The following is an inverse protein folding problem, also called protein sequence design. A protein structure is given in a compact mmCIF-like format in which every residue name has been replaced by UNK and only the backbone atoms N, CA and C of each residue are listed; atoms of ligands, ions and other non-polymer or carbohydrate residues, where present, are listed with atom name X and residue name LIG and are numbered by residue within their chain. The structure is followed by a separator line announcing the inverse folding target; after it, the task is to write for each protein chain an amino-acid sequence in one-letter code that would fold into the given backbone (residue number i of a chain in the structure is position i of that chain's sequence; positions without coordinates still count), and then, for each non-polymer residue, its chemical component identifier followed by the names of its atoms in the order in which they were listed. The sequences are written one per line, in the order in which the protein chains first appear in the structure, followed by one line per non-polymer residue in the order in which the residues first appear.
data_IF_140147332087
#
_entry.id   IF_140147332087
#
_cell.length_a   1.000
_cell.length_b   1.000
_cell.length_c   1.000
_cell.angle_alpha   90.00
_cell.angle_beta   90.00
_cell.angle_gamma   90.00
#
_symmetry.space_group_name_H-M   'P 1'
#
loop_
_entity.id
_entity.type
_entity.pdbx_description
1 polymer ?
#
# COMPACT_ATOMS: atom_id res chain seq x y z
N UNK A 1 -5.34 -7.61 -0.62
CA UNK A 1 -5.21 -7.60 -2.01
C UNK A 1 -4.09 -6.22 -2.89
N UNK A 2 -4.84 -5.29 -2.37
CA UNK A 2 -4.58 -3.70 -2.31
C UNK A 2 -2.20 -4.06 -2.10
N UNK A 3 -2.73 -4.37 -1.07
CA UNK A 3 -1.03 -4.23 -0.13
C UNK A 3 0.32 -4.86 -1.30
N UNK A 4 -0.43 -6.37 -1.80
CA UNK A 4 0.58 -6.85 -2.76
C UNK A 4 0.79 -6.14 -4.07
N UNK A 5 -0.09 -5.62 -4.42
CA UNK A 5 -0.09 -5.08 -5.85
C UNK A 5 0.77 -3.85 -5.50
N UNK A 6 1.10 -3.15 -4.51
CA UNK A 6 1.99 -1.80 -4.42
C UNK A 6 3.35 -2.06 -3.51
N UNK A 7 3.54 -3.37 -3.93
CA UNK A 7 4.90 -4.19 -3.41
C UNK A 7 5.40 -5.22 -3.86
N UNK A 8 4.81 -5.60 -4.78
CA UNK A 8 5.46 -6.65 -6.07
C UNK A 8 5.21 -5.77 -7.05
N UNK A 9 6.35 -6.29 -7.81
CA UNK A 9 6.65 -5.99 -9.44
C UNK A 9 5.11 -6.71 -10.08
N UNK A 10 4.20 -6.58 -10.91
CA UNK A 10 3.00 -6.93 -11.63
C UNK A 10 3.35 -8.03 -12.27
N UNK A 11 4.89 -8.54 -12.34
CA UNK A 11 4.85 -9.65 -13.41
C UNK A 11 5.27 -10.58 -12.05
N UNK A 12 5.43 -10.72 -10.85
CA UNK A 12 5.98 -11.48 -9.76
C UNK A 12 4.77 -12.45 -9.56
N UNK A 13 5.21 -13.76 -8.93
CA UNK A 13 4.27 -14.89 -8.27
C UNK A 13 3.24 -14.07 -7.45
N UNK A 14 3.92 -13.08 -7.26
CA UNK A 14 2.53 -12.58 -6.10
C UNK A 14 1.51 -11.57 -6.30
N UNK A 15 2.20 -10.98 -7.83
CA UNK A 15 1.11 -9.93 -7.87
C UNK A 15 0.10 -10.51 -9.24
N UNK A 16 0.94 -10.91 -10.44
CA UNK A 16 0.65 -11.89 -11.32
C UNK A 16 -0.60 -12.15 -11.52
N UNK A 17 -1.31 -12.56 -10.51
CA UNK A 17 -2.56 -13.71 -10.57
C UNK A 17 -3.48 -12.39 -10.55
N UNK A 18 -3.36 -11.22 -9.33
CA UNK A 18 -3.75 -10.49 -8.78
C UNK A 18 -4.24 -9.05 -10.02
N UNK A 19 -3.00 -9.09 -10.70
CA UNK A 19 -3.67 -8.13 -11.79
C UNK A 19 -4.30 -8.67 -12.97
N UNK A 20 -4.23 -9.80 -13.47
CA UNK A 20 -5.42 -10.97 -14.07
C UNK A 20 -6.44 -10.48 -14.21
N UNK A 21 -7.10 -10.82 -12.26
CA UNK A 21 -8.35 -10.72 -11.87
C UNK A 21 -8.93 -9.04 -12.42
N UNK A 22 -7.75 -7.96 -11.93
CA UNK A 22 -8.42 -7.04 -11.83
C UNK A 22 -8.60 -6.36 -13.33
N UNK A 23 -7.79 -7.06 -14.69
CA UNK A 23 -8.09 -6.62 -15.43
C UNK A 23 -9.15 -7.45 -16.70
N UNK A 24 -9.38 -8.59 -16.43
CA UNK A 24 -10.01 -9.55 -16.95
C UNK A 24 -11.67 -10.37 -16.30
N UNK A 25 -11.88 -10.01 -14.97
CA UNK A 25 -12.32 -10.90 -14.60
C UNK A 25 -13.76 -10.04 -13.61
N UNK A 26 -14.98 -10.13 -13.40
CA UNK A 26 -15.79 -9.45 -12.34
C UNK A 26 -15.33 -9.05 -10.81
N UNK A 27 -14.44 -8.82 -10.51
CA UNK A 27 -13.77 -8.29 -9.69
C UNK A 27 -14.58 -7.73 -8.81
N UNK A 28 -15.19 -6.42 -9.19
CA UNK A 28 -15.80 -5.64 -8.12
C UNK A 28 -17.53 -6.61 -7.67
N UNK A 29 -17.49 -7.77 -8.30
CA UNK A 29 -18.40 -8.79 -7.24
C UNK A 29 -18.53 -9.19 -5.79
N UNK A 30 -16.82 -8.79 -5.91
CA UNK A 30 -16.18 -9.25 -4.18
C UNK A 30 -15.74 -8.45 -3.49
N UNK A 31 -15.97 -6.58 -3.88
CA UNK A 31 -14.99 -5.76 -2.91
C UNK A 31 -16.04 -5.34 -2.39
N UNK A 32 -15.66 -4.73 -1.41
CA UNK A 32 -16.97 -4.58 -0.77
C UNK A 32 -17.12 -2.87 -0.67
N UNK A 33 -17.47 -2.28 -1.97
CA UNK A 33 -17.73 -0.69 -2.05
C UNK A 33 -19.22 -0.70 -3.12
N UNK A 34 -20.05 0.82 -3.75
CA UNK A 34 -20.92 0.32 -3.94
C UNK A 34 -20.74 -0.17 -5.73
N UNK A 35 -21.37 -0.77 -6.53
CA UNK A 35 -20.95 -0.48 -8.23
C UNK A 35 -21.14 0.77 -8.77
N UNK A 36 -22.16 1.72 -8.17
CA UNK A 36 -21.61 3.50 -8.78
C UNK A 36 -20.21 3.18 -8.57
N UNK A 37 -19.61 3.05 -7.28
CA UNK A 37 -18.19 3.66 -7.22
C UNK A 37 -16.98 2.49 -7.65
N UNK A 38 -17.46 1.70 -8.52
CA UNK A 38 -16.38 0.33 -8.94
C UNK A 38 -16.47 0.57 -10.32
N UNK A 39 -17.60 0.63 -10.94
CA UNK A 39 -17.80 0.93 -12.33
C UNK A 39 -17.01 1.81 -12.91
N UNK A 40 -16.01 2.76 -12.64
CA UNK A 40 -15.13 3.72 -13.36
C UNK A 40 -14.09 2.81 -13.64
N UNK A 41 -13.37 2.27 -12.03
CA UNK A 41 -12.82 1.66 -12.28
C UNK A 41 -12.12 0.31 -12.76
N UNK A 42 -13.59 -0.79 -13.02
CA UNK A 42 -13.22 -1.94 -13.90
C UNK A 42 -13.50 -1.16 -15.51
N UNK A 43 -13.75 0.33 -15.76
CA UNK A 43 -13.28 0.49 -17.50
C UNK A 43 -11.58 0.87 -17.05
N UNK A 44 -11.55 1.71 -16.18
CA UNK A 44 -10.02 2.39 -16.26
C UNK A 44 -8.44 0.95 -15.75
N UNK A 45 -9.03 -0.07 -15.37
CA UNK A 45 -8.10 -1.14 -15.20
C UNK A 45 -8.15 -2.27 -16.59
N UNK A 46 -8.98 -2.05 -17.33
CA UNK A 46 -9.37 -2.47 -18.83
C UNK A 46 -8.65 -2.06 -19.70
N UNK A 47 -7.96 -0.42 -19.49
CA UNK A 47 -7.92 -0.07 -20.63
C UNK A 47 -6.41 0.75 -21.17
N UNK A 48 -6.20 0.03 -22.29
CA UNK A 48 -5.01 -0.10 -22.86
C UNK A 48 -4.43 0.88 -22.71
N UNK A 49 -2.84 0.45 -22.55
CA UNK A 49 -1.79 1.82 -22.34
C UNK A 49 -0.82 1.37 -23.47
N UNK A 50 -0.18 2.72 -24.19
CA UNK A 50 1.52 2.11 -24.61
C UNK A 50 2.20 1.70 -23.44
N UNK A 51 2.28 1.93 -22.64
CA UNK A 51 3.13 2.15 -21.36
C UNK A 51 2.69 0.11 -20.71
N UNK A 52 3.39 -0.36 -20.50
CA UNK A 52 3.42 -2.01 -20.01
C UNK A 52 3.70 -2.32 -18.42
N UNK A 53 2.49 -2.37 -17.92
CA UNK A 53 2.44 -2.55 -16.30
C UNK A 53 3.78 -2.73 -15.53
N UNK A 54 4.78 -3.34 -15.66
CA UNK A 54 6.36 -3.40 -15.75
C UNK A 54 7.23 -2.23 -16.21
N UNK A 55 6.78 -1.40 -16.78
CA UNK A 55 7.52 -0.47 -17.13
C UNK A 55 6.68 1.02 -16.18
N UNK A 56 5.98 1.18 -16.12
CA UNK A 56 5.04 1.86 -15.00
C UNK A 56 5.11 1.27 -13.56
N UNK A 57 5.39 0.40 -12.67
CA UNK A 57 6.40 -0.02 -11.83
C UNK A 57 7.35 0.13 -11.72
N UNK A 58 8.46 0.32 -12.90
CA UNK A 58 9.75 0.81 -12.67
C UNK A 58 9.53 2.49 -12.59
N UNK A 59 8.85 3.05 -13.32
CA UNK A 59 8.83 4.18 -13.44
C UNK A 59 8.03 5.24 -11.65
N UNK A 60 6.85 4.28 -11.33
CA UNK A 60 6.37 4.74 -10.13
C UNK A 60 7.55 4.15 -8.66
N UNK A 61 7.77 2.86 -8.75
CA UNK A 61 8.30 2.39 -7.59
C UNK A 61 9.78 2.15 -7.21
N UNK A 62 10.75 2.23 -7.89
CA UNK A 62 12.12 1.89 -8.52
C UNK A 62 12.95 3.35 -8.50
N UNK A 63 12.86 3.80 -10.29
CA UNK A 63 13.30 4.70 -10.61
C UNK A 63 14.26 4.18 -11.62
N UNK A 64 15.53 5.16 -11.96
CA UNK A 64 16.08 6.08 -11.50
C UNK A 64 16.48 7.19 -10.88
N UNK A 65 15.19 7.79 -11.63
CA UNK A 65 14.97 9.23 -10.90
C UNK A 65 14.09 9.24 -9.80
N UNK A 66 13.57 10.14 -8.82
CA UNK A 66 12.94 11.12 -8.41
C UNK A 66 11.58 10.17 -8.58
N UNK A 67 11.14 9.22 -7.45
CA UNK A 67 9.41 8.80 -7.86
C UNK A 67 8.78 10.15 -7.51
N UNK A 68 7.26 9.81 -8.69
CA UNK A 68 6.66 10.65 -8.84
C UNK A 68 5.82 10.78 -6.99
N UNK A 69 5.12 9.71 -7.06
CA UNK A 69 4.92 9.30 -5.85
C UNK A 69 5.06 7.97 -4.36
N UNK A 70 6.53 8.59 -4.07
CA UNK A 70 7.39 7.87 -3.44
C UNK A 70 6.45 7.13 -2.42
N UNK A 71 6.55 6.15 -1.86
CA UNK A 71 4.95 5.02 -1.44
C UNK A 71 5.66 4.97 0.15
N UNK A 72 6.38 5.85 0.65
CA UNK A 72 7.03 5.92 2.04
C UNK A 72 6.21 7.30 2.60
N UNK A 73 5.48 7.01 4.01
CA UNK A 73 4.65 7.95 4.22
C UNK A 73 5.20 9.17 5.21
N UNK A 74 6.69 8.63 5.42
CA UNK A 74 7.84 9.27 5.83
C UNK A 74 8.33 10.87 5.20
N UNK A 75 8.37 10.23 3.17
CA UNK A 75 8.44 11.40 2.79
C UNK A 75 7.07 12.75 2.45
N UNK A 76 5.94 12.02 2.50
CA UNK A 76 5.04 12.96 3.24
C UNK A 76 4.78 14.27 4.22
N UNK A 77 4.95 13.09 5.00
CA UNK A 77 4.56 13.13 6.15
C UNK A 77 5.86 14.18 7.20
N UNK A 78 7.45 13.88 7.15
CA UNK A 78 7.93 14.31 7.85
C UNK A 78 9.12 16.04 6.66
N UNK A 79 9.49 17.19 7.29
CA UNK A 79 9.43 18.24 6.83
C UNK A 79 10.86 17.93 5.65
N UNK A 80 11.68 17.01 6.45
CA UNK A 80 13.15 16.66 5.74
C UNK A 80 12.33 15.94 4.47
N UNK A 81 11.42 15.00 3.85
CA UNK A 81 10.82 14.32 3.06
C UNK A 81 11.72 12.94 2.79
N UNK A 82 12.50 12.66 4.29
CA UNK A 82 13.53 11.39 4.28
C UNK A 82 13.09 10.05 4.30
N UNK A 83 13.35 9.09 4.06
CA UNK A 83 13.24 7.54 4.23
C UNK A 83 13.57 7.47 5.89
N UNK A 84 12.17 7.10 6.70
CA UNK A 84 12.41 6.73 8.50
C UNK A 84 12.49 7.82 9.14
N UNK A 85 12.14 9.14 8.46
CA UNK A 85 11.37 10.28 9.51
C UNK A 85 10.66 10.03 10.59
N UNK A 86 10.76 11.17 11.36
CA UNK A 86 9.31 11.12 12.49
C UNK A 86 8.44 9.92 12.57
N UNK A 87 8.07 10.47 11.25
CA UNK A 87 6.39 9.20 11.10
C UNK A 87 6.65 7.98 11.12
N UNK A 88 7.98 7.21 10.77
CA UNK A 88 8.25 5.80 10.69
C UNK A 88 8.59 5.73 12.26
N UNK A 89 9.15 6.29 12.86
CA UNK A 89 9.48 6.26 14.27
C UNK A 89 8.59 6.05 15.41
N UNK A 90 7.85 7.14 15.14
CA UNK A 90 6.23 7.03 15.36
C UNK A 90 5.55 5.90 15.85
N UNK A 91 5.55 5.61 14.27
CA UNK A 91 4.82 3.85 14.12
C UNK A 91 5.47 2.74 14.56
N UNK A 92 7.02 2.92 14.74
CA UNK A 92 7.40 1.62 15.55
C UNK A 92 7.24 1.51 16.63
N UNK A 93 7.26 3.03 17.54
CA UNK A 93 7.13 2.90 18.69
C UNK A 93 5.46 2.75 19.31
N UNK A 94 4.86 3.00 18.42
CA UNK A 94 2.86 2.80 18.65
C UNK A 94 2.87 1.17 18.80
N UNK A 95 3.82 0.35 17.55
CA UNK A 95 3.65 -1.41 17.54
C UNK A 95 4.50 -1.80 18.69
N UNK A 96 5.55 -1.82 19.07
CA UNK A 96 6.38 -1.71 20.39
C UNK A 96 5.20 -1.68 21.50
N UNK A 97 4.75 -0.36 21.67
CA UNK A 97 3.67 -0.42 22.91
C UNK A 97 2.51 -1.44 22.88
N UNK A 98 1.99 -1.68 21.72
CA UNK A 98 0.78 -2.31 21.55
C UNK A 98 1.29 -4.26 21.57
N UNK A 99 2.69 -4.29 21.33
CA UNK A 99 2.84 -5.99 21.05
C UNK A 99 2.88 -6.19 20.15
N UNK A 100 2.75 -5.22 19.00
CA UNK A 100 2.29 -6.20 17.67
C UNK A 100 3.99 -5.84 17.20
N UNK A 101 4.32 -7.75 16.75
CA UNK A 101 5.50 -7.82 16.43
C UNK A 101 5.81 -8.29 14.92
N UNK A 102 6.60 -7.78 13.83
CA UNK A 102 6.74 -8.49 12.69
C UNK A 102 7.96 -9.79 12.70
N UNK A 103 7.32 -10.45 11.81
CA UNK A 103 7.89 -11.77 11.45
C UNK A 103 8.95 -11.50 10.80
N UNK A 104 9.59 -10.31 10.30
CA UNK A 104 10.66 -10.50 9.81
C UNK A 104 11.18 -8.83 9.04
N UNK A 105 12.23 -8.81 10.52
CA UNK A 105 12.68 -7.86 11.02
C UNK A 105 13.93 -7.08 9.95
N UNK A 106 14.58 -7.92 9.01
CA UNK A 106 15.82 -7.88 8.28
C UNK A 106 15.04 -6.86 6.68
N UNK A 107 14.33 -7.14 6.23
CA UNK A 107 13.29 -6.83 4.77
C UNK A 107 12.98 -5.49 4.98
N UNK A 108 13.54 -4.74 6.35
CA UNK A 108 12.43 -3.66 7.07
C UNK A 108 13.29 -2.08 6.31
N UNK A 109 14.14 -2.33 6.12
CA UNK A 109 15.39 -0.75 5.65
C UNK A 109 14.73 -0.37 4.23
N UNK A 110 13.42 -0.55 3.67
CA UNK A 110 13.10 0.38 2.72
C UNK A 110 11.41 -0.06 2.41
N UNK A 111 10.91 -0.84 3.01
CA UNK A 111 9.42 -1.25 3.23
C UNK A 111 8.76 -0.35 2.61
N UNK A 112 7.75 -0.28 1.69
CA UNK A 112 6.66 0.80 1.57
C UNK A 112 5.64 0.81 2.69
N UNK A 113 5.26 2.00 2.90
CA UNK A 113 3.46 2.17 3.28
C UNK A 113 2.82 1.82 3.56
N UNK A 114 2.42 1.20 2.06
CA UNK A 114 0.94 0.04 2.09
C UNK A 114 1.52 -1.25 2.54
N UNK A 115 2.60 -1.78 3.13
CA UNK A 115 2.72 -2.93 3.88
C UNK A 115 2.26 -2.54 4.88
N UNK A 116 2.78 -1.39 5.91
CA UNK A 116 1.79 -1.58 7.32
C UNK A 116 1.23 -1.21 7.49
N UNK A 117 -0.12 -0.65 6.12
CA UNK A 117 -1.39 -0.78 6.18
C UNK A 117 -2.32 -2.65 5.98
N UNK A 118 -1.68 -3.27 5.01
CA UNK A 118 -2.00 -4.39 4.93
C UNK A 118 -1.89 -5.31 6.51
N UNK A 119 -0.26 -4.82 7.13
CA UNK A 119 -0.28 -5.57 8.20
C UNK A 119 -1.37 -5.18 9.24
N UNK A 120 -2.11 -3.93 9.20
CA UNK A 120 -2.51 -3.47 10.10
C UNK A 120 -4.12 -4.27 10.06
N UNK A 121 -4.49 -4.12 8.81
CA UNK A 121 -5.67 -5.35 8.34
C UNK A 121 -5.36 -6.90 9.20
N UNK A 122 -4.44 -7.98 8.88
CA UNK A 122 -4.11 -9.06 9.67
C UNK A 122 -4.19 -8.61 10.59
N UNK A 123 -4.10 -7.51 11.77
CA UNK A 123 -4.19 -7.46 12.90
C UNK A 123 -5.60 -7.45 13.47
N UNK A 124 -6.79 -6.54 12.18
CA UNK A 124 -7.90 -6.58 12.54
C UNK A 124 -8.06 -7.88 12.35
N UNK A 125 -7.77 -8.93 11.53
CA UNK A 125 -8.62 -10.26 11.57
C UNK A 125 -8.39 -11.18 12.60
N UNK A 126 -7.38 -10.42 13.43
CA UNK A 126 -6.68 -11.40 14.54
C UNK A 126 -7.83 -10.54 16.50
N UNK A 127 -9.20 -10.12 16.04
CA UNK A 127 -9.88 -9.41 17.23
C UNK A 127 -9.38 -8.43 17.78
N UNK A 128 -8.62 -7.41 16.94
CA UNK A 128 -7.64 -6.48 18.09
C UNK A 128 -8.38 -4.95 16.99
N UNK A 129 -9.55 -4.83 17.37
CA UNK A 129 -10.29 -4.25 16.43
C UNK A 129 -9.79 -2.86 16.78
N UNK A 130 -9.78 -2.08 17.94
CA UNK A 130 -8.95 -0.73 18.29
C UNK A 130 -7.63 -0.63 18.21
N UNK A 131 -7.03 -1.70 17.74
CA UNK A 131 -5.57 -1.48 17.21
C UNK A 131 -5.47 -1.24 16.05
N UNK A 132 -6.37 -1.65 15.16
CA UNK A 132 -6.24 -1.18 13.39
C UNK A 132 -6.84 -0.01 13.21
N UNK A 133 -8.42 0.24 14.18
CA UNK A 133 -8.50 1.59 14.01
C UNK A 133 -7.50 2.71 14.41
N UNK A 134 -7.24 2.72 15.16
CA UNK A 134 -5.83 3.61 15.82
C UNK A 134 -4.48 3.89 15.00
N UNK A 135 -4.33 2.24 14.05
CA UNK A 135 -3.30 2.40 13.00
C UNK A 135 -3.59 3.23 12.00
N UNK A 136 -5.04 3.04 11.46
CA UNK A 136 -5.41 3.25 10.26
C UNK A 136 -5.83 5.11 10.84
N UNK A 137 -6.33 6.06 11.48
CA UNK A 137 -6.30 6.41 12.44
C UNK A 137 -5.41 7.85 12.25
N UNK A 138 -4.29 7.10 13.07
CA UNK A 138 -2.82 7.76 13.40
C UNK A 138 -1.88 7.69 12.15
N UNK A 139 -1.97 6.49 11.47
CA UNK A 139 -0.60 6.26 10.81
C UNK A 139 -1.02 6.03 9.35
N UNK A 140 -2.24 5.65 9.14
CA UNK A 140 -2.60 5.53 7.20
C UNK A 140 -3.22 6.89 6.88
N UNK A 141 -4.34 7.14 7.58
CA UNK A 141 -5.30 8.60 6.89
C UNK A 141 -4.67 9.82 6.78
N UNK A 142 -3.66 9.90 7.52
CA UNK A 142 -2.48 11.33 7.44
C UNK A 142 -1.92 11.17 6.32
N UNK A 143 -1.27 10.09 5.86
CA UNK A 143 0.03 9.81 4.56
C UNK A 143 -1.17 9.58 3.09
N UNK A 144 -2.20 8.91 3.30
CA UNK A 144 -3.24 8.82 1.73
C UNK A 144 -3.60 10.02 1.77
N UNK A 145 -4.65 11.46 2.80
CA UNK A 145 -4.85 12.20 2.43
C UNK A 145 -3.89 13.27 1.82
N UNK A 146 -2.00 13.08 2.10
CA UNK A 146 -1.23 13.98 1.60
C UNK A 146 -0.64 13.14 0.43
N UNK A 147 -0.76 11.98 0.31
CA UNK A 147 -0.42 11.74 -1.26
C UNK A 147 -1.80 11.80 -2.61
N UNK A 148 -1.05 12.52 -2.86
CA UNK A 148 -1.40 13.52 -4.27
C UNK A 148 -0.90 13.56 -5.74
#
# INVERSE_FOLDING_TARGET
MLGALFYYAPESAEAAPLVAVLTNDSWETQWPLPEASLAPLVTAFQTQSEETHAQAWQRLFVGPWALPSPPWGSVWLDRESVLFGDSTLALRQWMREKGIQFENEAKRTGRSFWFTAADGCVVAENGRQTECEELLAWHLFPVVNTFS
#
